data_IF_230405358159
#
_entry.id   IF_230405358159
#
_cell.length_a   1.000
_cell.length_b   1.000
_cell.length_c   1.000
_cell.angle_alpha   90.00
_cell.angle_beta   90.00
_cell.angle_gamma   90.00
#
_symmetry.space_group_name_H-M   'P 1'
#
loop_
_entity.id
_entity.type
_entity.pdbx_description
1 polymer ?
#
# COMPACT_ATOMS: atom_id res chain seq x y z
N UNK A 1 -0.28 -0.29 -10.78
CA UNK A 1 1.00 -0.17 -9.91
C UNK A 1 1.57 -1.38 -10.55
N UNK A 2 1.62 -2.69 -10.19
CA UNK A 2 2.53 -4.16 -9.94
C UNK A 2 2.82 -4.29 -11.56
N UNK A 3 2.65 -3.75 -12.30
CA UNK A 3 2.82 -3.68 -13.58
C UNK A 3 3.94 -2.62 -14.11
N UNK A 4 3.54 -1.61 -13.13
CA UNK A 4 4.93 -0.64 -13.57
C UNK A 4 6.08 -0.93 -12.83
N UNK A 5 5.80 -1.34 -11.52
CA UNK A 5 6.89 -1.90 -10.69
C UNK A 5 7.84 -2.99 -11.56
N UNK A 6 7.09 -3.63 -11.73
CA UNK A 6 7.84 -5.06 -12.89
C UNK A 6 8.55 -4.60 -13.97
N UNK A 7 8.33 -3.46 -14.91
CA UNK A 7 8.67 -2.84 -15.68
C UNK A 7 10.03 -2.06 -15.14
N UNK A 8 9.56 -1.14 -14.03
CA UNK A 8 11.08 -0.52 -13.65
C UNK A 8 12.20 -1.52 -12.92
N UNK A 9 11.67 -2.38 -12.53
CA UNK A 9 12.42 -3.34 -11.99
C UNK A 9 13.00 -4.15 -12.94
N UNK A 10 12.85 -4.42 -14.08
CA UNK A 10 13.15 -4.81 -15.22
C UNK A 10 14.88 -3.60 -15.96
N UNK A 11 14.06 -2.55 -16.02
CA UNK A 11 15.02 -1.31 -16.66
C UNK A 11 16.31 -1.38 -15.72
N UNK A 12 15.90 -1.62 -14.62
CA UNK A 12 16.78 -1.50 -13.34
C UNK A 12 18.01 -2.75 -13.60
N UNK A 13 17.15 -3.67 -13.80
CA UNK A 13 18.04 -4.65 -13.76
C UNK A 13 19.37 -5.06 -15.27
N UNK A 14 18.52 -4.39 -16.56
CA UNK A 14 19.04 -4.20 -18.12
C UNK A 14 20.69 -3.22 -18.05
N UNK A 15 19.84 -2.08 -17.08
CA UNK A 15 20.82 -1.25 -16.54
C UNK A 15 22.07 -1.62 -15.82
N UNK A 16 22.43 -2.60 -15.43
CA UNK A 16 23.06 -2.96 -14.47
C UNK A 16 23.76 -4.01 -15.13
N UNK A 17 23.32 -4.31 -16.21
CA UNK A 17 24.18 -5.29 -17.57
C UNK A 17 24.92 -4.80 -18.21
N UNK A 18 24.51 -3.01 -18.85
CA UNK A 18 25.10 -2.71 -19.46
C UNK A 18 26.56 -1.56 -18.89
N UNK A 19 26.85 -1.64 -17.69
CA UNK A 19 27.65 -0.46 -16.50
C UNK A 19 28.30 -1.64 -16.09
N UNK A 20 28.42 -3.21 -16.04
CA UNK A 20 29.41 -4.39 -15.92
C UNK A 20 30.28 -4.81 -16.62
N UNK A 21 31.43 -3.30 -16.76
CA UNK A 21 32.90 -3.26 -17.55
C UNK A 21 33.61 -2.48 -16.51
N UNK A 22 34.22 -3.74 -15.83
CA UNK A 22 35.67 -3.77 -14.86
C UNK A 22 35.74 -3.07 -13.68
N UNK A 23 35.75 -3.24 -12.85
CA UNK A 23 36.56 -2.90 -11.56
C UNK A 23 36.91 -3.72 -10.59
N UNK A 24 37.78 -4.95 -10.15
CA UNK A 24 37.88 -4.84 -8.80
C UNK A 24 37.91 -4.53 -7.30
N UNK A 25 37.47 -5.57 -6.74
CA UNK A 25 37.77 -5.46 -5.47
C UNK A 25 38.27 -4.69 -4.04
N UNK A 26 37.60 -4.14 -3.25
CA UNK A 26 38.06 -3.26 -2.36
C UNK A 26 36.91 -3.38 -1.39
N UNK A 27 37.46 -4.80 -0.21
CA UNK A 27 36.50 -4.75 0.83
C UNK A 27 36.79 -3.93 2.06
N UNK A 28 35.27 -2.92 1.95
CA UNK A 28 35.14 -1.93 3.16
C UNK A 28 33.37 -1.28 3.52
N UNK A 29 33.34 -2.11 4.08
CA UNK A 29 32.03 -1.42 4.46
C UNK A 29 30.43 -2.35 4.42
N UNK A 30 29.84 -3.34 5.27
CA UNK A 30 28.67 -3.56 5.11
C UNK A 30 27.40 -2.53 5.05
N UNK A 31 27.76 -1.78 5.31
CA UNK A 31 26.85 0.04 5.60
C UNK A 31 26.38 0.65 4.07
N UNK A 32 27.92 0.44 3.44
CA UNK A 32 27.46 1.14 2.00
C UNK A 32 26.84 0.22 1.02
N UNK A 33 26.31 -1.15 1.02
CA UNK A 33 25.86 -2.14 0.64
C UNK A 33 24.53 -1.76 0.51
N UNK A 34 24.13 -1.61 2.08
CA UNK A 34 22.89 -1.70 2.52
C UNK A 34 21.96 -0.16 1.92
N UNK A 35 23.15 0.82 2.07
CA UNK A 35 22.70 2.31 1.79
C UNK A 35 22.57 2.49 0.48
N UNK A 36 23.22 1.79 -0.44
CA UNK A 36 23.17 1.68 -1.94
C UNK A 36 21.90 1.01 -2.64
N UNK A 37 21.68 -0.23 -2.01
CA UNK A 37 20.28 -1.12 -2.15
C UNK A 37 19.04 0.06 -1.70
N UNK A 38 19.05 0.47 -0.50
CA UNK A 38 17.84 1.03 0.08
C UNK A 38 17.69 2.77 -1.52
N UNK A 39 18.94 2.80 -1.40
CA UNK A 39 18.95 4.16 -2.64
C UNK A 39 18.24 3.67 -3.58
N UNK A 40 18.70 2.66 -4.21
CA UNK A 40 18.61 1.92 -5.09
C UNK A 40 16.92 1.51 -5.36
N UNK A 41 16.27 1.30 -4.27
CA UNK A 41 14.98 0.81 -4.24
C UNK A 41 14.15 2.29 -4.12
N UNK A 42 14.58 3.00 -3.39
CA UNK A 42 13.88 4.43 -2.98
C UNK A 42 13.68 5.31 -4.14
N UNK A 43 14.81 5.34 -5.08
CA UNK A 43 14.62 5.38 -6.60
C UNK A 43 13.59 4.81 -7.20
N UNK A 44 13.51 3.77 -7.72
CA UNK A 44 12.69 2.82 -8.31
C UNK A 44 11.05 3.00 -8.24
N UNK A 45 11.09 2.56 -6.75
CA UNK A 45 9.73 2.98 -6.09
C UNK A 45 9.23 4.36 -6.30
N UNK A 46 9.78 5.39 -6.29
CA UNK A 46 9.58 7.07 -6.31
C UNK A 46 9.07 6.95 -7.94
N UNK A 47 10.15 5.91 -9.12
CA UNK A 47 10.18 6.31 -10.06
C UNK A 47 8.49 5.96 -10.87
N UNK A 48 8.09 4.83 -10.18
CA UNK A 48 6.85 3.92 -10.53
C UNK A 48 5.53 5.17 -9.92
N UNK A 49 6.02 5.92 -8.86
CA UNK A 49 4.13 6.53 -8.27
C UNK A 49 4.81 7.51 -9.18
N UNK A 50 5.79 8.34 -9.98
CA UNK A 50 5.83 9.72 -10.76
C UNK A 50 4.98 9.06 -12.22
N UNK A 51 5.64 7.92 -12.79
CA UNK A 51 5.16 7.27 -13.84
C UNK A 51 3.32 7.04 -13.88
N UNK A 52 3.17 6.70 -12.93
CA UNK A 52 1.57 6.34 -12.80
C UNK A 52 0.81 7.78 -12.53
N UNK A 53 1.70 8.83 -11.68
CA UNK A 53 0.92 10.12 -11.80
C UNK A 53 0.83 10.51 -12.95
N UNK A 54 1.97 10.38 -13.41
CA UNK A 54 2.12 11.18 -15.17
C UNK A 54 0.54 10.67 -16.21
N UNK A 55 1.09 9.29 -15.92
CA UNK A 55 -0.10 8.18 -16.75
C UNK A 55 -1.30 8.82 -16.50
N UNK A 56 -2.00 9.04 -15.53
CA UNK A 56 -3.02 9.51 -14.82
C UNK A 56 -3.56 11.05 -15.38
N UNK A 57 -2.21 11.80 -15.65
CA UNK A 57 -2.56 12.96 -16.08
C UNK A 57 -2.76 12.84 -17.53
N UNK A 58 -2.28 11.75 -18.13
CA UNK A 58 -2.80 12.10 -19.27
C UNK A 58 -3.42 10.65 -20.22
N UNK A 59 -4.18 10.44 -18.98
CA UNK A 59 -5.25 9.45 -19.54
C UNK A 59 -6.44 9.90 -19.75
N UNK A 60 -7.25 9.93 -20.87
CA UNK A 60 -8.62 10.07 -21.69
C UNK A 60 -9.71 9.91 -21.13
N UNK A 61 -11.02 10.31 -21.05
CA UNK A 61 -11.91 9.90 -20.14
C UNK A 61 -12.04 8.50 -20.90
N UNK A 62 -12.00 8.31 -21.99
CA UNK A 62 -12.12 7.08 -23.02
C UNK A 62 -11.32 6.17 -22.69
N UNK A 63 -10.46 5.97 -21.76
CA UNK A 63 -9.00 4.99 -21.32
C UNK A 63 -8.30 5.03 -22.09
N UNK A 64 -7.60 6.13 -23.14
CA UNK A 64 -6.80 6.11 -24.10
C UNK A 64 -6.02 6.79 -23.63
N UNK A 65 -4.55 6.19 -23.22
CA UNK A 65 -3.00 7.49 -23.16
C UNK A 65 -2.55 8.25 -24.18
N UNK A 66 -3.06 9.39 -23.53
CA UNK A 66 -2.21 10.42 -24.70
C UNK A 66 -3.35 11.14 -25.30
N UNK A 67 -3.42 12.40 -25.97
CA UNK A 67 -4.44 13.38 -26.13
C UNK A 67 -5.20 13.15 -28.16
N UNK A 68 -4.32 11.66 -28.60
CA UNK A 68 -4.79 11.57 -30.04
C UNK A 68 -6.34 11.18 -29.48
N UNK A 69 -7.17 10.74 -28.42
CA UNK A 69 -8.40 10.53 -28.66
C UNK A 69 -9.39 11.26 -29.19
N UNK A 70 -9.73 12.50 -29.46
CA UNK A 70 -10.40 13.36 -30.04
C UNK A 70 -11.54 13.86 -29.19
N UNK A 71 -11.31 13.26 -27.55
CA UNK A 71 -12.22 13.36 -26.44
C UNK A 71 -12.48 15.02 -26.09
N UNK A 72 -12.97 15.39 -25.68
CA UNK A 72 -13.72 17.10 -25.33
C UNK A 72 -12.54 16.93 -23.94
N UNK A 73 -11.63 17.55 -23.81
CA UNK A 73 -11.11 17.90 -22.12
C UNK A 73 -12.09 17.96 -20.93
N UNK A 74 -11.34 16.74 -20.54
CA UNK A 74 -11.97 15.84 -19.04
C UNK A 74 -11.52 16.56 -18.14
N UNK A 75 -12.51 17.88 -17.27
CA UNK A 75 -11.88 18.38 -16.09
C UNK A 75 -12.32 17.65 -14.78
N UNK A 76 -13.02 16.74 -15.09
CA UNK A 76 -13.67 15.21 -13.93
C UNK A 76 -11.80 14.47 -13.28
N UNK A 77 -11.27 14.00 -14.64
CA UNK A 77 -9.93 13.45 -14.17
C UNK A 77 -8.85 14.13 -13.43
N UNK A 78 -8.48 15.06 -13.70
CA UNK A 78 -8.18 16.76 -13.37
C UNK A 78 -8.31 16.82 -11.90
N UNK A 79 -9.78 16.19 -11.02
CA UNK A 79 -9.99 16.32 -10.14
C UNK A 79 -10.32 15.12 -9.06
N UNK A 80 -9.88 13.43 -9.72
CA UNK A 80 -9.61 12.42 -9.88
C UNK A 80 -8.38 12.20 -9.07
N UNK A 81 -8.10 11.60 -8.29
CA UNK A 81 -7.33 10.68 -7.52
C UNK A 81 -7.25 9.53 -6.66
N UNK A 82 -6.04 8.93 -6.26
CA UNK A 82 -5.99 7.71 -5.44
C UNK A 82 -4.90 7.42 -4.59
N UNK A 83 -5.43 7.27 -3.14
CA UNK A 83 -4.19 7.42 -2.66
C UNK A 83 -3.20 5.92 -2.96
N UNK A 84 -2.45 5.20 -2.65
CA UNK A 84 -1.70 4.12 -2.97
C UNK A 84 -0.60 3.62 -1.71
N UNK A 85 -0.41 2.60 -1.06
CA UNK A 85 0.08 1.48 -0.31
C UNK A 85 0.55 0.40 -1.04
N UNK A 86 2.02 0.32 -1.12
CA UNK A 86 2.20 -0.76 -1.74
C UNK A 86 3.71 -1.36 -1.35
N UNK A 87 3.39 -2.93 -0.71
CA UNK A 87 4.24 -3.82 0.04
C UNK A 87 4.98 -5.13 -1.21
N UNK A 88 6.20 -4.94 -1.15
CA UNK A 88 7.33 -5.64 -1.64
C UNK A 88 7.75 -6.29 -1.06
N UNK A 89 7.27 -7.69 -1.01
CA UNK A 89 8.11 -9.38 0.14
C UNK A 89 8.96 -9.69 -0.71
N UNK A 90 10.64 -9.55 -0.15
CA UNK A 90 11.58 -10.30 -0.79
C UNK A 90 11.75 -11.15 0.81
N UNK A 91 12.56 -12.13 0.03
CA UNK A 91 13.29 -13.64 1.11
C UNK A 91 13.85 -12.92 2.78
N UNK A 92 14.06 -11.72 2.47
CA UNK A 92 14.97 -10.86 3.64
C UNK A 92 14.13 -9.50 4.44
N UNK A 93 13.62 -8.95 3.07
CA UNK A 93 12.93 -7.66 3.23
C UNK A 93 11.44 -7.60 3.38
N UNK A 94 11.25 -6.54 3.75
CA UNK A 94 9.40 -5.93 3.50
C UNK A 94 9.88 -4.83 3.27
N UNK A 95 9.39 -4.18 1.67
CA UNK A 95 9.80 -2.52 1.81
C UNK A 95 8.46 -2.14 1.26
N UNK A 96 8.07 -0.78 2.05
CA UNK A 96 6.58 -0.22 1.84
C UNK A 96 6.38 1.04 1.64
N UNK A 97 6.03 1.12 0.36
CA UNK A 97 5.87 2.64 -0.43
C UNK A 97 4.17 3.25 -0.09
N UNK A 98 4.13 4.19 0.63
CA UNK A 98 3.06 4.94 0.93
C UNK A 98 3.21 6.10 0.43
N UNK A 99 1.45 6.63 -0.19
CA UNK A 99 1.09 7.91 -0.78
C UNK A 99 0.11 7.77 -0.30
N UNK A 100 -0.12 8.67 0.68
CA UNK A 100 -1.75 9.09 1.10
C UNK A 100 -1.85 8.39 2.29
N UNK A 101 -3.29 7.93 2.65
CA UNK A 101 -3.42 7.95 4.00
C UNK A 101 -4.51 6.17 4.44
N UNK A 102 -3.71 5.47 3.35
CA UNK A 102 -4.06 4.17 3.12
C UNK A 102 -2.82 3.46 4.25
N UNK A 103 -2.44 2.32 4.89
CA UNK A 103 -1.79 1.89 5.86
C UNK A 103 -1.22 0.68 5.68
N UNK A 104 -0.20 0.53 5.85
CA UNK A 104 0.50 -1.25 6.14
C UNK A 104 0.67 -1.40 7.25
N UNK A 105 0.64 -2.67 8.04
CA UNK A 105 1.22 -2.55 9.33
C UNK A 105 1.60 -3.81 9.63
N UNK A 106 2.33 -4.50 10.04
CA UNK A 106 3.14 -5.22 10.52
C UNK A 106 2.84 -6.34 12.31
N UNK A 107 2.61 -7.69 11.59
CA UNK A 107 2.81 -8.09 13.10
C UNK A 107 3.56 -8.77 13.04
N UNK A 108 4.07 -8.75 14.23
CA UNK A 108 5.39 -9.38 14.91
C UNK A 108 5.23 -9.29 16.34
N UNK A 109 5.53 -10.61 16.55
CA UNK A 109 5.91 -11.03 17.78
C UNK A 109 4.24 -10.65 18.74
N UNK A 110 3.01 -10.68 18.13
CA UNK A 110 2.03 -10.55 18.96
C UNK A 110 1.94 -8.75 19.02
N UNK A 111 2.48 -8.09 18.76
CA UNK A 111 2.56 -6.61 18.27
C UNK A 111 2.46 -5.98 17.04
N UNK A 112 1.78 -4.86 16.73
CA UNK A 112 1.69 -3.78 15.97
C UNK A 112 2.73 -3.31 15.39
N UNK A 113 3.34 -3.16 13.95
CA UNK A 113 4.46 -2.64 13.93
C UNK A 113 3.78 -1.60 12.23
N UNK A 114 3.27 -0.10 12.38
CA UNK A 114 3.29 0.46 11.69
C UNK A 114 4.49 0.35 10.28
N UNK A 115 4.54 -0.12 9.15
CA UNK A 115 5.20 0.02 8.33
C UNK A 115 5.21 1.68 7.59
N UNK A 116 3.92 2.32 7.30
CA UNK A 116 3.55 3.61 7.04
C UNK A 116 2.98 4.61 7.76
N UNK A 117 3.46 5.88 7.20
CA UNK A 117 2.52 6.93 8.24
C UNK A 117 1.81 7.29 7.18
N UNK A 118 0.67 7.82 7.92
CA UNK A 118 -0.72 8.41 6.85
C UNK A 118 -0.42 10.03 6.39
N UNK A 119 -0.48 10.55 5.42
CA UNK A 119 -0.45 11.60 4.86
C UNK A 119 -1.39 12.76 4.86
N UNK A 120 -1.61 13.06 6.07
CA UNK A 120 -2.95 13.50 6.74
C UNK A 120 -2.36 15.20 6.36
N UNK A 121 -3.02 15.99 6.06
CA UNK A 121 -2.79 17.68 5.84
C UNK A 121 -2.10 18.74 7.21
N UNK A 122 -2.57 18.31 8.40
CA UNK A 122 -2.03 18.73 9.50
C UNK A 122 -1.09 17.60 10.05
N UNK A 123 -0.76 17.01 9.53
CA UNK A 123 0.94 16.57 10.33
C UNK A 123 2.17 17.44 9.87
N UNK A 124 2.92 17.65 11.23
CA UNK A 124 3.64 18.97 10.86
C UNK A 124 4.25 19.26 9.90
N UNK A 125 4.97 17.79 9.53
CA UNK A 125 5.79 18.21 7.94
C UNK A 125 4.92 18.26 7.06
N UNK A 126 3.79 17.73 6.76
CA UNK A 126 3.15 17.89 5.56
C UNK A 126 2.58 19.39 5.66
N UNK A 127 1.98 19.98 6.80
CA UNK A 127 1.75 21.40 6.47
C UNK A 127 2.57 21.64 6.48
N UNK A 128 3.87 22.14 6.69
CA UNK A 128 5.03 23.03 6.30
C UNK A 128 5.34 22.75 4.99
N UNK A 129 4.91 21.35 4.38
CA UNK A 129 5.26 21.64 3.02
C UNK A 129 4.50 22.13 2.10
N UNK A 130 2.86 22.15 2.63
CA UNK A 130 2.33 22.55 1.66
C UNK A 130 2.32 24.06 1.85
N UNK A 131 1.93 24.75 3.25
CA UNK A 131 2.53 26.02 3.07
C UNK A 131 3.78 26.64 2.50
N UNK A 132 5.12 26.39 2.07
CA UNK A 132 6.03 26.49 1.85
C UNK A 132 5.79 26.68 0.55
N UNK A 133 4.95 25.60 -0.27
CA UNK A 133 4.41 26.04 -1.70
C UNK A 133 3.09 27.08 -2.05
N UNK A 134 3.21 27.61 -0.80
CA UNK A 134 2.12 28.78 -1.00
C UNK A 134 0.81 28.64 -0.61
N UNK A 135 0.19 26.58 -0.50
CA UNK A 135 -0.78 26.06 -0.04
C UNK A 135 -1.35 26.57 1.00
N UNK A 136 -2.72 26.56 1.45
CA UNK A 136 -3.16 25.99 2.61
C UNK A 136 -3.40 24.65 3.26
N UNK A 137 -3.47 24.57 4.53
CA UNK A 137 -4.51 23.49 5.06
C UNK A 137 -5.71 24.14 5.83
N UNK A 138 -6.74 24.05 5.11
CA UNK A 138 -8.32 24.38 5.90
C UNK A 138 -9.05 23.56 6.60
N UNK A 139 -9.34 23.45 7.52
CA UNK A 139 -10.73 22.40 8.51
C UNK A 139 -12.11 23.02 7.70
N UNK A 140 -12.27 21.53 7.58
CA UNK A 140 -13.81 21.88 6.93
C UNK A 140 -14.40 20.15 7.23
N UNK A 141 -14.46 19.92 8.31
CA UNK A 141 -15.10 18.42 9.02
C UNK A 141 -13.71 18.14 9.50
N UNK A 142 -12.74 17.82 8.99
CA UNK A 142 -11.29 17.18 9.06
C UNK A 142 -10.11 18.05 8.63
N UNK A 143 -8.96 18.50 8.96
CA UNK A 143 -7.40 19.44 7.63
C UNK A 143 -8.12 18.37 6.28
N UNK A 144 -7.81 20.26 5.15
CA UNK A 144 -8.08 19.14 3.72
C UNK A 144 -6.73 20.88 3.46
N UNK A 145 -6.16 19.93 2.26
CA UNK A 145 -5.26 20.91 1.39
C UNK A 145 -6.53 21.57 0.63
N UNK A 146 -6.79 22.78 0.38
CA UNK A 146 -6.88 23.95 -0.13
C UNK A 146 -8.98 24.03 0.37
N UNK A 147 -8.95 23.45 1.38
CA UNK A 147 -10.58 22.83 1.72
C UNK A 147 -10.75 21.90 0.62
N UNK A 148 -10.19 21.21 0.40
CA UNK A 148 -10.58 20.42 -0.84
C UNK A 148 -10.11 18.98 -0.35
N UNK A 149 -8.94 17.90 -0.35
CA UNK A 149 -8.27 16.67 0.09
C UNK A 149 -7.74 16.49 1.08
N UNK A 150 -8.51 15.65 1.81
CA UNK A 150 -8.35 15.13 3.31
C UNK A 150 -7.10 14.55 3.73
N UNK A 151 -6.34 14.32 2.26
CA UNK A 151 -4.91 14.20 1.84
C UNK A 151 -3.79 14.63 1.76
N UNK A 152 -2.41 14.76 1.94
CA UNK A 152 -1.93 15.61 1.72
C UNK A 152 -0.75 14.95 0.60
N UNK A 153 -0.58 13.83 0.11
CA UNK A 153 0.07 13.30 -0.86
C UNK A 153 -1.17 12.07 -1.42
N UNK A 154 -0.69 12.34 -3.13
CA UNK A 154 -1.72 11.24 -4.08
C UNK A 154 -1.08 11.23 -5.04
N UNK A 155 -1.82 9.97 -5.73
CA UNK A 155 -1.76 10.39 -7.64
C UNK A 155 -2.27 10.86 -7.92
N UNK A 156 -2.37 11.31 -8.97
CA UNK A 156 -3.58 12.28 -9.77
C UNK A 156 -3.96 13.86 -9.21
N UNK A 157 -5.15 14.11 -9.24
CA UNK A 157 -5.21 15.52 -8.00
C UNK A 157 -4.64 16.18 -8.29
N UNK A 158 -4.55 16.60 -9.94
CA UNK A 158 -4.06 17.73 -10.94
C UNK A 158 -4.27 18.87 -10.72
N UNK A 159 -5.40 19.39 -10.35
CA UNK A 159 -5.82 20.60 -9.83
C UNK A 159 -5.18 21.55 -8.25
N UNK A 160 -4.86 20.04 -7.83
CA UNK A 160 -3.91 20.84 -6.29
C UNK A 160 -3.02 20.68 -6.51
N UNK A 161 -1.63 20.48 -7.34
CA UNK A 161 -0.51 20.30 -7.46
C UNK A 161 -0.08 21.93 -7.57
N UNK A 162 0.60 22.06 -6.74
CA UNK A 162 2.12 21.34 -6.35
C UNK A 162 2.12 21.10 -4.70
N UNK A 163 0.60 21.29 -4.38
CA UNK A 163 0.36 21.19 -3.02
C UNK A 163 0.52 19.54 -2.77
N UNK A 164 -0.48 18.82 -2.92
CA UNK A 164 -0.48 17.06 -3.61
C UNK A 164 0.58 16.82 -4.35
N UNK A 165 1.38 15.91 -3.63
CA UNK A 165 2.58 15.28 -4.14
C UNK A 165 1.83 13.96 -4.40
N UNK A 166 2.49 12.97 -5.57
CA UNK A 166 2.60 11.50 -5.65
C UNK A 166 3.66 10.93 -5.30
N UNK A 167 4.65 11.85 -4.27
CA UNK A 167 5.99 11.07 -3.93
C UNK A 167 5.72 9.85 -2.84
N UNK A 168 5.93 8.85 -2.70
CA UNK A 168 5.72 8.21 -1.50
C UNK A 168 6.95 8.23 -0.39
N UNK A 169 6.31 8.09 0.45
CA UNK A 169 7.08 7.48 1.74
C UNK A 169 7.41 6.13 2.08
N UNK A 170 8.87 5.98 2.05
CA UNK A 170 9.34 4.78 1.88
C UNK A 170 9.91 3.68 3.01
N UNK A 171 9.86 2.59 3.57
CA UNK A 171 10.12 2.24 4.48
C UNK A 171 10.88 0.50 4.12
N UNK A 172 11.92 -0.02 5.02
CA UNK A 172 12.72 -1.00 4.95
C UNK A 172 12.56 -1.90 6.26
N UNK A 173 12.02 -3.02 6.24
CA UNK A 173 12.12 -3.74 7.33
C UNK A 173 12.78 -4.64 6.86
N UNK A 174 13.80 -5.70 7.96
CA UNK A 174 13.95 -6.88 7.88
C UNK A 174 13.17 -7.76 8.07
N UNK A 175 13.29 -8.54 7.66
CA UNK A 175 12.13 -10.26 8.05
C UNK A 175 12.54 -11.01 9.17
N UNK A 176 11.79 -11.11 10.42
CA UNK A 176 11.95 -11.95 11.16
C UNK A 176 10.98 -13.13 11.65
N UNK A 177 12.10 -14.48 11.75
CA UNK A 177 11.30 -15.11 12.39
C UNK A 177 9.76 -15.23 13.27
N UNK A 178 9.83 -14.22 14.00
CA UNK A 178 8.73 -13.94 15.21
C UNK A 178 7.42 -13.04 13.91
N UNK A 179 7.74 -12.83 12.77
CA UNK A 179 6.88 -12.13 12.09
C UNK A 179 5.44 -13.16 11.70
N UNK A 180 4.23 -12.56 11.99
CA UNK A 180 3.02 -13.17 11.75
C UNK A 180 2.55 -12.94 10.30
N UNK A 181 2.06 -11.65 10.24
CA UNK A 181 1.08 -11.45 9.18
C UNK A 181 1.36 -9.91 8.69
N UNK A 182 1.38 -9.22 7.79
CA UNK A 182 1.10 -7.87 6.95
C UNK A 182 -0.13 -7.70 6.53
N UNK A 183 -1.11 -6.50 6.97
CA UNK A 183 -2.01 -5.84 6.62
C UNK A 183 -1.63 -4.36 5.91
N UNK A 184 -2.01 -4.61 4.60
CA UNK A 184 -2.30 -3.19 3.98
C UNK A 184 -4.23 -3.25 4.00
N UNK A 185 -4.35 -2.01 4.33
CA UNK A 185 -5.78 -1.47 4.14
C UNK A 185 -6.17 0.27 3.66
N UNK A 186 -6.74 0.14 2.96
CA UNK A 186 -7.27 2.01 3.20
C UNK A 186 -8.33 2.31 4.57
N UNK A 187 -8.33 3.90 4.43
CA UNK A 187 -8.72 4.34 6.29
C UNK A 187 -10.10 3.72 6.24
N UNK A 188 -10.94 3.76 5.07
CA UNK A 188 -12.18 2.62 6.02
C UNK A 188 -12.16 2.08 6.56
N UNK A 189 -10.71 0.98 6.92
CA UNK A 189 -10.89 0.39 8.21
C UNK A 189 -10.06 0.69 8.84
N UNK A 190 -8.82 2.00 9.18
CA UNK A 190 -8.07 2.31 10.42
C UNK A 190 -8.86 3.43 10.68
N UNK A 191 -9.70 4.08 10.29
CA UNK A 191 -10.41 5.15 10.84
C UNK A 191 -11.26 4.59 12.21
N UNK A 192 -11.79 3.60 12.21
CA UNK A 192 -12.52 2.76 12.91
C UNK A 192 -11.97 1.30 13.91
N UNK A 193 -10.94 0.24 13.29
CA UNK A 193 -10.03 -0.27 14.05
C UNK A 193 -8.61 0.04 13.92
N UNK A 194 -8.14 0.16 15.20
CA UNK A 194 -6.61 0.12 15.65
C UNK A 194 -5.34 -0.79 15.05
N UNK A 195 -4.38 -0.44 14.76
CA UNK A 195 -3.53 -1.17 14.62
C UNK A 195 -3.31 -2.37 15.12
N UNK A 196 -3.32 -2.62 16.33
CA UNK A 196 -3.31 -3.46 17.59
C UNK A 196 -4.01 -4.67 17.18
N UNK A 197 -5.46 -4.25 17.59
CA UNK A 197 -6.60 -4.58 17.56
C UNK A 197 -6.72 -5.64 15.81
N UNK A 198 -6.35 -4.95 14.70
CA UNK A 198 -6.16 -5.56 13.38
C UNK A 198 -4.84 -6.75 13.25
N UNK A 199 -3.83 -6.32 14.28
CA UNK A 199 -3.01 -7.67 14.11
C UNK A 199 -3.58 -8.51 14.83
N UNK A 200 -4.26 -8.29 16.20
CA UNK A 200 -5.14 -9.29 17.08
C UNK A 200 -5.89 -10.05 16.11
N UNK A 201 -7.10 -9.59 16.09
CA UNK A 201 -7.95 -10.59 14.76
C UNK A 201 -7.04 -10.88 13.83
N UNK A 202 -6.16 -10.54 12.90
CA UNK A 202 -5.83 -11.05 11.82
C UNK A 202 -4.72 -12.17 12.17
N UNK A 203 -4.16 -12.29 13.13
CA UNK A 203 -2.97 -13.18 13.72
C UNK A 203 -4.37 -14.40 14.08
N UNK A 204 -5.13 -14.15 15.08
CA UNK A 204 -6.27 -14.79 15.61
C UNK A 204 -6.82 -16.19 14.30
N UNK A 205 -7.42 -15.35 13.06
CA UNK A 205 -7.85 -16.18 12.09
C UNK A 205 -6.72 -17.09 11.60
N UNK A 206 -5.25 -16.30 11.53
CA UNK A 206 -4.39 -17.53 10.81
C UNK A 206 -3.66 -18.08 11.39
N UNK A 207 -4.34 -18.36 12.92
CA UNK A 207 -3.76 -19.22 14.34
C UNK A 207 -4.84 -20.29 14.18
N UNK A 208 -5.91 -20.16 13.99
CA UNK A 208 -7.32 -20.99 14.05
C UNK A 208 -7.03 -22.23 12.93
N UNK A 209 -6.64 -23.76 13.48
CA UNK A 209 -6.78 -24.77 12.24
C UNK A 209 -8.42 -24.90 12.75
N UNK A 210 -9.11 -24.60 11.25
CA UNK A 210 -10.63 -24.85 10.82
C UNK A 210 -11.20 -26.18 12.18
N UNK A 211 -11.70 -25.71 13.52
CA UNK A 211 -12.32 -26.36 14.44
C UNK A 211 -13.57 -26.89 13.56
N UNK A 212 -13.27 -28.04 13.44
CA UNK A 212 -14.81 -29.20 13.37
C UNK A 212 -15.71 -28.34 12.22
N UNK A 213 -15.47 -29.12 11.24
CA UNK A 213 -17.44 -29.33 10.65
C UNK A 213 -17.90 -29.82 11.35
N UNK A 214 -18.95 -29.59 12.36
CA UNK A 214 -20.21 -29.76 12.88
C UNK A 214 -21.41 -30.41 12.22
N UNK A 215 -21.03 -31.14 11.51
CA UNK A 215 -22.57 -31.48 10.91
C UNK A 215 -24.07 -31.39 11.18
N UNK A 216 -24.97 -30.45 11.84
CA UNK A 216 -25.80 -30.10 12.85
C UNK A 216 -26.72 -28.93 12.12
N UNK A 217 -26.39 -28.47 11.01
CA UNK A 217 -27.07 -27.39 10.33
C UNK A 217 -26.88 -27.15 8.64
N UNK A 218 -27.25 -28.07 8.08
CA UNK A 218 -27.67 -27.86 6.74
C UNK A 218 -28.32 -26.97 6.02
N UNK A 219 -28.22 -25.94 5.08
CA UNK A 219 -28.73 -25.55 4.37
C UNK A 219 -29.01 -26.40 3.34
N UNK A 220 -29.92 -26.52 2.33
CA UNK A 220 -30.34 -27.31 1.14
C UNK A 220 -30.24 -26.54 0.36
N UNK A 221 -28.89 -26.58 -0.40
CA UNK A 221 -28.26 -26.59 -2.01
C UNK A 221 -27.64 -27.14 -2.06
N UNK A 222 -28.12 -28.43 -2.68
CA UNK A 222 -27.14 -28.97 -3.59
C UNK A 222 -26.41 -28.44 -4.81
N UNK A 223 -25.29 -28.43 -4.65
CA UNK A 223 -24.28 -27.87 -6.04
C UNK A 223 -22.94 -28.15 -5.53
N UNK A 224 -22.00 -28.85 -5.85
CA UNK A 224 -20.78 -28.83 -6.16
C UNK A 224 -19.75 -28.69 -4.96
N UNK A 225 -18.69 -29.45 -5.26
CA UNK A 225 -17.34 -29.66 -4.42
C UNK A 225 -16.76 -28.23 -3.77
N UNK A 226 -17.09 -27.41 -3.23
CA UNK A 226 -16.92 -26.22 -2.73
C UNK A 226 -16.92 -25.52 -1.91
N UNK A 227 -16.65 -26.50 -0.86
CA UNK A 227 -17.14 -26.42 1.26
C UNK A 227 -16.19 -25.52 1.77
N UNK A 228 -15.82 -24.11 0.97
CA UNK A 228 -15.09 -23.13 1.97
C UNK A 228 -15.40 -21.80 1.07
N UNK A 229 -16.13 -21.21 2.33
CA UNK A 229 -16.64 -19.48 1.98
C UNK A 229 -15.53 -18.81 1.67
N UNK A 230 -13.69 -19.10 1.98
CA UNK A 230 -13.10 -18.50 1.68
C UNK A 230 -11.68 -19.09 1.16
N UNK A 231 -11.06 -18.67 0.02
CA UNK A 231 -10.15 -18.90 -0.90
C UNK A 231 -8.74 -19.32 -0.06
N UNK A 232 -9.02 -18.84 1.01
CA UNK A 232 -7.35 -19.31 1.97
C UNK A 232 -7.96 -18.36 3.55
N UNK A 233 -7.12 -18.83 4.59
CA UNK A 233 -6.74 -18.25 6.08
C UNK A 233 -7.07 -16.32 5.59
N UNK A 234 -5.79 -15.63 4.88
CA UNK A 234 -5.59 -14.56 4.66
C UNK A 234 -6.95 -14.11 4.32
N UNK A 235 -7.58 -15.01 2.91
CA UNK A 235 -9.23 -14.29 2.51
C UNK A 235 -9.85 -13.76 3.88
N UNK A 236 -9.97 -15.32 4.55
CA UNK A 236 -11.04 -14.98 5.95
C UNK A 236 -10.56 -14.05 7.19
N UNK A 237 -9.06 -14.04 6.95
CA UNK A 237 -8.83 -12.97 7.76
C UNK A 237 -8.89 -11.73 7.51
N UNK A 238 -9.22 -11.17 6.32
CA UNK A 238 -9.14 -9.71 5.40
C UNK A 238 -10.87 -9.51 5.56
N UNK A 239 -11.79 -10.57 5.41
CA UNK A 239 -13.26 -10.53 5.21
C UNK A 239 -13.55 -10.87 7.02
N UNK A 240 -13.11 -10.87 8.03
CA UNK A 240 -13.34 -10.76 9.29
C UNK A 240 -13.26 -9.21 9.65
N UNK A 241 -11.79 -8.58 9.41
CA UNK A 241 -11.69 -7.22 9.79
C UNK A 241 -12.34 -6.06 8.91
N UNK A 242 -12.91 -6.92 7.87
CA UNK A 242 -13.68 -5.37 6.89
C UNK A 242 -15.36 -5.63 7.66
N UNK A 243 -15.65 -7.01 7.84
CA UNK A 243 -17.14 -7.43 8.79
C UNK A 243 -17.04 -6.33 10.41
N UNK A 244 -15.89 -6.25 11.16
CA UNK A 244 -15.56 -5.17 12.12
C UNK A 244 -15.67 -3.99 11.90
N UNK A 245 -14.97 -3.77 10.88
CA UNK A 245 -14.92 -2.15 10.38
C UNK A 245 -16.67 -1.70 10.02
N UNK A 246 -16.78 -2.63 9.35
CA UNK A 246 -18.67 -2.02 9.04
C UNK A 246 -19.68 -2.24 10.49
N UNK A 247 -19.29 -3.01 11.48
CA UNK A 247 -19.73 -3.32 12.66
C UNK A 247 -19.46 -1.71 13.56
N UNK A 248 -18.41 -1.79 13.32
CA UNK A 248 -17.98 -0.44 14.03
C UNK A 248 -18.19 0.89 13.25
N UNK A 249 -19.48 1.03 12.61
CA UNK A 249 -19.99 1.96 11.53
C UNK A 249 -19.58 2.62 10.39
N UNK A 250 -18.07 1.85 10.30
CA UNK A 250 -17.60 2.67 8.93
C UNK A 250 -18.69 3.22 7.87
N UNK A 251 -18.49 4.56 7.27
CA UNK A 251 -18.82 4.78 6.01
C UNK A 251 -18.27 4.70 4.71
N UNK A 252 -16.97 4.38 4.73
CA UNK A 252 -16.18 4.56 3.76
C UNK A 252 -16.18 3.14 2.74
N UNK A 253 -15.26 3.13 1.37
CA UNK A 253 -15.37 1.89 1.20
C UNK A 253 -14.06 1.01 2.01
N UNK A 254 -14.23 -0.29 2.16
CA UNK A 254 -13.21 -0.94 2.68
C UNK A 254 -12.41 -1.74 2.02
N UNK A 255 -11.40 -2.05 1.99
CA UNK A 255 -10.21 -2.62 1.03
C UNK A 255 -8.96 -3.10 2.22
N UNK A 256 -8.80 -4.53 1.96
CA UNK A 256 -8.27 -5.00 2.95
C UNK A 256 -7.03 -6.36 2.69
N UNK A 257 -6.00 -6.06 2.72
CA UNK A 257 -5.23 -7.11 2.19
C UNK A 257 -4.61 -7.98 3.36
N UNK A 258 -4.46 -9.06 3.51
CA UNK A 258 -3.52 -9.80 4.62
C UNK A 258 -2.86 -11.13 4.03
N UNK A 259 -1.63 -10.87 4.59
CA UNK A 259 -0.45 -11.47 3.96
C UNK A 259 0.29 -12.47 4.98
N UNK A 260 -0.19 -13.70 5.29
CA UNK A 260 0.50 -14.61 5.90
C UNK A 260 1.93 -15.09 5.62
N UNK A 261 2.65 -14.57 7.09
CA UNK A 261 4.39 -14.43 6.48
C UNK A 261 4.88 -15.42 7.29
N UNK A 262 3.91 -17.13 7.79
CA UNK A 262 4.47 -17.86 8.75
C UNK A 262 4.97 -19.00 7.65
N UNK A 263 3.64 -18.95 6.54
CA UNK A 263 3.66 -20.30 5.47
C UNK A 263 4.96 -20.30 4.70
N UNK A 264 5.89 -19.55 4.89
CA UNK A 264 6.75 -19.95 3.61
C UNK A 264 8.48 -20.60 4.91
N UNK A 265 8.19 -20.56 6.20
CA UNK A 265 8.94 -21.34 7.21
C UNK A 265 8.39 -22.78 7.29
N UNK A 266 7.30 -23.44 7.05
CA UNK A 266 7.72 -24.92 7.18
C UNK A 266 7.70 -26.00 6.14
N UNK A 267 8.37 -25.08 5.02
CA UNK A 267 9.12 -25.99 3.63
C UNK A 267 10.51 -26.10 3.66
N UNK A 268 11.11 -26.33 4.51
CA UNK A 268 12.95 -25.88 4.32
C UNK A 268 13.44 -26.68 5.17
#
# INVERSE_FOLDING_TARGET
MHVVVEEELMRVRNNTYMSGGSSSSSSSGGNGSQQEWEAAWKRMLRMCFLRMDRMSSYTCDCGSLGYPCGCPPAYTLRLTGSTAVVAILTQESIIVANCGDSRAVLSRAGRAVPLSCDHKPDKLSERARIEAYGGKVIFAGVPRVGGVLAVSRALGDNCLKPYVIPEPEISFIEREAEDECLILASDGMWDVISNEMACQVARQCLREENPVRDHSSRPLVEGDDRGAIFSSRSASAAAVLTNLALTRLSRDNISVIVVDLKRNHAGR
#
